data_IF_340142331427
#
_entry.id   IF_340142331427
#
_cell.length_a   1.000
_cell.length_b   1.000
_cell.length_c   1.000
_cell.angle_alpha   90.00
_cell.angle_beta   90.00
_cell.angle_gamma   90.00
#
_symmetry.space_group_name_H-M   'P 1'
#
loop_
_entity.id
_entity.type
_entity.pdbx_description
1 polymer ?
#
# COMPACT_ATOMS: atom_id res chain seq x y z
N UNK A 1 -66.19 -3.38 -48.29
CA UNK A 1 -64.99 -3.54 -47.59
C UNK A 1 -64.56 -3.90 -46.38
N UNK A 2 -64.72 -5.48 -46.10
CA UNK A 2 -64.72 -5.99 -44.79
C UNK A 2 -63.17 -5.66 -44.11
N UNK A 3 -63.23 -5.39 -43.01
CA UNK A 3 -63.59 -6.03 -41.40
C UNK A 3 -62.82 -7.35 -41.09
N UNK A 4 -61.91 -7.01 -40.05
CA UNK A 4 -61.67 -7.64 -38.58
C UNK A 4 -60.74 -8.82 -38.88
N UNK A 5 -59.92 -9.35 -38.37
CA UNK A 5 -58.86 -9.58 -37.50
C UNK A 5 -58.29 -11.48 -38.09
N UNK A 6 -57.57 -12.18 -36.82
CA UNK A 6 -55.80 -11.97 -36.32
C UNK A 6 -55.17 -13.17 -37.10
N UNK A 7 -54.03 -13.08 -36.56
CA UNK A 7 -53.67 -15.46 -36.14
C UNK A 7 -52.05 -14.49 -35.04
N UNK A 8 -52.09 -15.20 -33.96
CA UNK A 8 -50.95 -15.68 -32.82
C UNK A 8 -49.86 -16.09 -34.10
N UNK A 9 -48.70 -15.91 -33.17
CA UNK A 9 -48.07 -17.06 -33.00
C UNK A 9 -47.13 -16.62 -31.75
N UNK A 10 -47.27 -17.48 -30.65
CA UNK A 10 -46.16 -17.07 -29.35
C UNK A 10 -45.13 -18.03 -30.13
N UNK A 11 -44.21 -17.44 -29.44
CA UNK A 11 -42.21 -18.08 -29.50
C UNK A 11 -41.90 -17.39 -28.47
N UNK A 12 -41.89 -18.50 -27.52
CA UNK A 12 -41.65 -18.76 -25.94
C UNK A 12 -39.81 -18.66 -26.44
N UNK A 13 -39.00 -17.47 -26.22
CA UNK A 13 -37.54 -17.68 -26.07
C UNK A 13 -36.92 -17.56 -24.99
N UNK A 14 -36.23 -18.83 -24.31
CA UNK A 14 -35.41 -19.47 -23.45
C UNK A 14 -34.61 -18.31 -22.24
N UNK A 15 -35.20 -18.48 -21.18
CA UNK A 15 -34.55 -18.10 -19.74
C UNK A 15 -33.21 -18.34 -19.37
N UNK A 16 -31.67 -17.59 -19.88
CA UNK A 16 -30.61 -18.03 -19.87
C UNK A 16 -30.28 -17.43 -18.47
N UNK A 17 -29.94 -17.87 -17.64
CA UNK A 17 -29.35 -17.26 -16.14
C UNK A 17 -27.82 -16.82 -16.63
N UNK A 18 -28.32 -15.29 -16.43
CA UNK A 18 -26.78 -14.47 -15.96
C UNK A 18 -26.19 -14.74 -14.75
N UNK A 19 -25.16 -15.56 -14.79
CA UNK A 19 -24.52 -16.11 -13.67
C UNK A 19 -23.44 -14.78 -13.21
N UNK A 20 -23.73 -13.45 -12.80
CA UNK A 20 -23.31 -12.75 -11.93
C UNK A 20 -21.88 -13.16 -11.49
N UNK A 21 -21.24 -13.29 -12.12
CA UNK A 21 -19.36 -13.28 -11.34
C UNK A 21 -18.80 -12.08 -10.64
N UNK A 22 -19.15 -11.72 -9.92
CA UNK A 22 -18.49 -11.05 -8.42
C UNK A 22 -17.42 -11.50 -8.59
N UNK A 23 -16.38 -10.91 -9.15
CA UNK A 23 -14.72 -10.85 -9.55
C UNK A 23 -14.88 -9.34 -8.60
N UNK A 24 -14.38 -9.37 -6.81
CA UNK A 24 -13.62 -8.32 -6.49
C UNK A 24 -12.99 -7.99 -7.18
N UNK A 25 -13.11 -6.46 -7.92
CA UNK A 25 -12.41 -5.58 -8.28
C UNK A 25 -11.26 -4.69 -6.86
N UNK A 26 -10.58 -5.48 -6.75
CA UNK A 26 -9.44 -4.79 -6.23
C UNK A 26 -8.92 -3.41 -6.84
N UNK A 27 -9.22 -2.57 -6.34
CA UNK A 27 -8.70 -0.96 -7.04
C UNK A 27 -7.32 -0.99 -6.92
N UNK A 28 -6.04 -1.77 -6.61
CA UNK A 28 -4.98 -1.60 -6.74
C UNK A 28 -4.55 -0.69 -7.61
N UNK A 29 -4.17 0.49 -7.02
CA UNK A 29 -3.73 1.36 -7.81
C UNK A 29 -2.35 0.89 -9.03
N UNK A 30 -1.52 0.98 -9.96
CA UNK A 30 -1.03 0.45 -11.13
C UNK A 30 0.10 0.99 -10.26
N UNK A 31 1.32 -0.11 -9.92
CA UNK A 31 2.72 0.07 -9.25
C UNK A 31 2.69 -0.32 -7.98
N UNK A 32 2.05 -0.86 -7.46
CA UNK A 32 2.22 -1.70 -5.51
C UNK A 32 1.83 -3.13 -6.25
N UNK A 33 3.14 -3.55 -6.81
CA UNK A 33 3.49 -5.02 -6.75
C UNK A 33 2.21 -5.95 -5.38
N UNK A 34 1.93 -6.56 -5.95
CA UNK A 34 1.06 -7.44 -4.29
C UNK A 34 2.02 -8.13 -3.42
N UNK A 35 1.29 -7.44 -1.74
CA UNK A 35 2.21 -8.09 -1.28
C UNK A 35 2.26 -9.05 -0.81
N UNK A 36 3.22 -10.16 -0.57
CA UNK A 36 3.55 -11.70 -0.19
C UNK A 36 2.16 -12.27 1.07
N UNK A 37 1.74 -12.90 1.33
CA UNK A 37 0.60 -13.44 2.69
C UNK A 37 1.93 -12.74 3.68
N UNK A 38 3.02 -13.18 3.91
CA UNK A 38 4.00 -12.84 5.30
C UNK A 38 3.76 -11.52 5.00
N UNK A 39 4.06 -10.86 4.11
CA UNK A 39 4.14 -8.99 4.17
C UNK A 39 2.97 -8.41 4.59
N UNK A 40 2.07 -8.89 3.82
CA UNK A 40 0.66 -8.50 4.20
C UNK A 40 0.33 -8.61 5.78
N UNK A 41 0.70 -9.96 6.25
CA UNK A 41 0.50 -9.95 7.44
C UNK A 41 1.30 -9.20 9.00
N UNK A 42 2.27 -8.74 8.15
CA UNK A 42 3.15 -7.93 8.79
C UNK A 42 2.79 -6.31 8.84
N UNK A 43 2.06 -5.95 8.06
CA UNK A 43 1.71 -4.67 7.37
C UNK A 43 0.79 -4.71 8.12
N UNK A 44 -0.61 -5.41 8.65
CA UNK A 44 -1.73 -5.79 9.21
C UNK A 44 -1.03 -5.87 10.56
N UNK A 45 -0.69 -6.48 11.09
CA UNK A 45 -0.08 -6.25 12.58
C UNK A 45 0.58 -4.88 12.83
N UNK A 46 0.64 -4.29 12.31
CA UNK A 46 1.98 -2.92 12.10
C UNK A 46 0.68 -1.56 12.73
N UNK A 47 -0.23 -2.13 11.36
CA UNK A 47 -1.06 -1.41 11.58
C UNK A 47 -2.53 -1.69 12.30
N UNK A 48 -2.27 -2.44 12.96
CA UNK A 48 -3.76 -3.03 14.00
C UNK A 48 -4.28 -1.92 14.99
N UNK A 49 -5.36 -1.92 14.98
CA UNK A 49 -5.98 -0.83 15.73
C UNK A 49 -6.05 0.69 15.67
N UNK A 50 -5.16 0.71 14.14
CA UNK A 50 -4.77 1.97 13.96
C UNK A 50 -5.74 2.64 13.03
N UNK A 51 -6.18 3.33 12.74
CA UNK A 51 -6.89 4.82 11.38
C UNK A 51 -6.24 5.30 10.83
N UNK A 52 -5.92 5.74 9.38
CA UNK A 52 -5.06 6.36 8.62
C UNK A 52 -5.99 7.97 8.66
N UNK A 53 -5.29 8.51 9.14
CA UNK A 53 -4.91 10.18 8.69
C UNK A 53 -4.81 10.66 7.59
N UNK A 54 -4.65 12.06 7.35
CA UNK A 54 -4.26 12.64 6.13
C UNK A 54 -2.84 12.44 5.73
N UNK A 55 -2.52 12.76 4.51
CA UNK A 55 -1.13 11.97 4.29
C UNK A 55 -0.06 13.32 4.58
N UNK A 56 1.04 12.81 5.16
CA UNK A 56 2.13 14.16 5.10
C UNK A 56 3.29 14.11 4.16
N UNK A 57 3.34 15.19 3.76
CA UNK A 57 5.08 15.69 2.57
C UNK A 57 6.00 15.06 3.47
N UNK A 58 6.52 15.45 4.66
CA UNK A 58 7.45 14.86 5.93
C UNK A 58 7.33 14.53 6.93
N UNK A 59 7.91 13.38 7.24
CA UNK A 59 7.81 12.97 8.70
C UNK A 59 8.22 13.72 9.63
N UNK A 60 7.23 14.44 10.76
CA UNK A 60 7.67 15.27 12.10
C UNK A 60 8.59 14.06 12.76
N UNK A 61 9.63 14.50 13.18
CA UNK A 61 10.41 13.97 14.09
C UNK A 61 10.82 12.60 13.83
N UNK A 62 12.18 12.05 13.04
CA UNK A 62 12.57 10.90 12.76
C UNK A 62 13.23 10.52 13.55
N UNK A 63 13.31 9.38 14.50
CA UNK A 63 14.26 8.36 14.87
C UNK A 63 14.64 7.16 14.20
N UNK A 64 16.24 7.38 13.55
CA UNK A 64 16.39 6.08 12.97
C UNK A 64 16.19 4.63 13.50
N UNK A 65 15.75 4.29 14.22
CA UNK A 65 16.38 2.90 14.99
C UNK A 65 14.67 2.23 14.85
N UNK A 66 13.60 2.78 14.19
CA UNK A 66 11.44 2.71 14.69
C UNK A 66 11.49 2.20 12.95
N UNK A 67 12.50 2.24 11.59
CA UNK A 67 12.05 1.56 10.34
C UNK A 67 11.65 0.29 10.31
N UNK A 68 10.46 -0.04 9.74
CA UNK A 68 9.99 -1.87 9.52
C UNK A 68 9.72 -1.51 7.93
N UNK A 69 10.62 -2.34 7.44
CA UNK A 69 10.61 -2.60 5.68
C UNK A 69 9.60 -4.08 5.72
N UNK A 70 8.57 -3.57 5.36
CA UNK A 70 7.29 -4.45 4.70
C UNK A 70 7.48 -5.03 3.80
N UNK A 71 7.66 -4.53 2.61
CA UNK A 71 7.98 -4.98 1.41
C UNK A 71 9.04 -4.48 0.86
N UNK A 72 8.97 -4.33 -1.05
CA UNK A 72 10.30 -3.29 -1.67
C UNK A 72 9.88 -2.03 -1.92
N UNK A 73 8.09 -1.89 -1.40
CA UNK A 73 7.38 -0.41 -1.59
C UNK A 73 6.94 0.13 -0.46
N UNK A 74 7.10 -0.34 0.72
CA UNK A 74 6.41 -0.03 1.78
C UNK A 74 7.25 -0.24 2.60
N UNK A 75 7.07 0.93 3.37
CA UNK A 75 8.41 1.16 4.70
C UNK A 75 7.15 1.58 5.90
N UNK A 76 7.19 1.32 7.31
CA UNK A 76 6.70 1.80 8.71
C UNK A 76 7.68 2.61 9.01
N UNK A 77 7.63 3.91 10.33
CA UNK A 77 8.12 4.48 10.75
C UNK A 77 7.21 4.28 12.01
N UNK A 78 7.83 3.34 12.94
CA UNK A 78 6.98 3.41 14.35
C UNK A 78 7.55 5.10 15.15
N UNK A 79 6.57 6.01 15.59
CA UNK A 79 7.00 6.71 16.28
C UNK A 79 6.10 6.69 17.34
N UNK A 80 5.19 5.77 17.85
CA UNK A 80 4.87 5.17 19.14
C UNK A 80 4.32 3.80 18.97
N UNK A 81 3.69 3.51 20.21
CA UNK A 81 3.15 2.24 20.10
C UNK A 81 1.40 2.43 19.21
N UNK A 82 1.02 4.03 19.64
CA UNK A 82 -0.34 4.37 19.21
C UNK A 82 0.04 5.65 18.00
N UNK A 83 0.88 4.88 17.24
CA UNK A 83 1.24 6.35 15.68
C UNK A 83 2.72 5.39 15.09
N UNK A 84 1.95 5.24 13.91
CA UNK A 84 2.93 4.77 13.12
C UNK A 84 2.68 5.23 11.70
N UNK A 85 3.86 5.80 10.98
CA UNK A 85 3.55 5.90 9.76
C UNK A 85 3.77 5.57 8.47
N UNK A 86 3.07 5.16 7.41
CA UNK A 86 3.18 4.75 6.43
C UNK A 86 3.78 5.50 5.23
N UNK A 87 4.87 4.71 4.49
CA UNK A 87 4.99 5.38 3.28
C UNK A 87 5.17 4.07 2.66
N UNK A 88 4.43 4.55 0.98
CA UNK A 88 4.46 3.41 0.17
C UNK A 88 5.52 5.00 -0.98
N UNK A 89 6.50 4.24 -1.61
CA UNK A 89 7.34 4.31 -1.98
C UNK A 89 6.77 4.93 -3.33
N UNK A 90 7.27 5.87 -4.22
CA UNK A 90 6.91 6.13 -5.42
C UNK A 90 7.05 5.40 -6.61
N UNK A 91 8.18 4.11 -6.16
CA UNK A 91 8.60 3.12 -6.99
C UNK A 91 8.97 2.03 -6.12
N UNK A 92 9.52 0.82 -6.52
CA UNK A 92 9.74 -0.79 -6.11
C UNK A 92 11.05 -0.05 -5.88
N UNK A 93 11.47 -0.51 -4.82
CA UNK A 93 13.08 -0.68 -4.40
C UNK A 93 13.83 -2.19 -4.03
N UNK A 94 14.63 -2.50 -4.96
CA UNK A 94 14.50 -3.53 -5.19
C UNK A 94 15.83 -4.24 -3.95
N UNK A 95 14.88 -5.18 -3.10
CA UNK A 95 15.90 -5.99 -1.93
C UNK A 95 15.76 -4.98 -0.77
N UNK A 96 14.77 -3.87 -0.74
CA UNK A 96 14.31 -3.25 0.53
C UNK A 96 13.63 -4.62 1.50
N UNK A 97 12.94 -5.55 1.30
CA UNK A 97 11.91 -6.14 2.42
C UNK A 97 13.38 -7.11 2.63
N UNK A 98 14.61 -6.68 2.37
CA UNK A 98 15.69 -7.75 2.60
C UNK A 98 16.18 -7.19 4.34
N UNK A 99 16.36 -7.72 5.63
CA UNK A 99 16.52 -7.02 6.92
C UNK A 99 18.08 -6.64 6.99
N UNK A 100 19.05 -7.18 5.85
CA UNK A 100 20.79 -7.47 5.93
C UNK A 100 21.32 -6.34 5.26
N UNK A 101 20.26 -5.63 4.43
CA UNK A 101 21.17 -4.20 3.72
C UNK A 101 20.65 -2.94 4.49
N UNK A 102 22.30 -2.25 3.81
CA UNK A 102 22.04 -0.75 4.81
C UNK A 102 21.12 0.06 4.11
N UNK A 103 20.35 0.70 4.88
CA UNK A 103 19.95 1.57 4.05
C UNK A 103 20.02 2.61 4.59
N UNK A 104 20.77 3.45 3.67
CA UNK A 104 21.50 4.83 3.67
C UNK A 104 20.45 6.36 2.74
N UNK A 105 19.77 7.16 3.63
CA UNK A 105 18.93 8.25 3.40
C UNK A 105 20.03 9.41 3.23
N UNK A 106 19.23 9.97 2.00
CA UNK A 106 20.06 11.36 1.72
C UNK A 106 18.84 12.58 1.83
N UNK A 107 18.73 13.18 3.06
CA UNK A 107 18.24 13.89 3.04
C UNK A 107 18.63 15.28 2.80
N UNK A 108 17.78 16.19 1.54
CA UNK A 108 17.50 17.61 1.78
C UNK A 108 17.12 18.44 2.62
N UNK A 109 17.50 18.16 3.98
CA UNK A 109 16.72 19.16 4.82
C UNK A 109 16.61 18.96 6.22
N UNK A 110 16.31 19.36 7.02
CA UNK A 110 15.42 18.86 8.71
C UNK A 110 14.87 17.55 8.72
N UNK A 111 14.26 17.31 7.90
CA UNK A 111 13.54 15.68 7.54
C UNK A 111 13.26 14.97 6.60
N UNK A 112 12.95 13.93 6.77
CA UNK A 112 12.78 13.24 5.51
C UNK A 112 11.14 13.50 4.86
N UNK A 113 11.32 13.80 3.56
CA UNK A 113 10.17 14.29 3.03
C UNK A 113 9.88 13.30 1.97
N UNK A 114 8.71 13.79 1.13
CA UNK A 114 8.22 12.99 0.04
C UNK A 114 9.19 13.03 -1.21
N UNK A 115 9.86 12.83 -1.78
CA UNK A 115 10.77 13.08 -2.82
C UNK A 115 12.55 12.69 -2.31
N UNK A 116 12.36 12.58 -1.21
CA UNK A 116 13.93 12.60 -0.74
C UNK A 116 13.99 11.20 -1.31
N UNK A 117 15.62 10.94 -1.27
CA UNK A 117 16.22 9.47 -1.67
C UNK A 117 17.18 8.96 -0.94
N UNK A 118 16.69 7.25 -0.99
CA UNK A 118 17.53 6.54 0.23
C UNK A 118 18.48 5.77 -1.29
N UNK A 119 18.89 4.73 -0.82
CA UNK A 119 19.65 3.60 -1.50
C UNK A 119 20.13 2.49 -0.20
N UNK A 120 20.14 1.57 -0.66
CA UNK A 120 20.30 0.33 -0.21
C UNK A 120 22.06 -0.41 -0.43
N UNK A 121 22.71 -0.77 0.53
CA UNK A 121 24.35 -0.87 0.90
C UNK A 121 24.20 -2.18 1.02
N UNK A 122 24.68 -3.55 -0.03
CA UNK A 122 24.89 -4.77 0.55
C UNK A 122 26.00 -4.79 1.94
N UNK A 123 25.14 -5.18 2.61
CA UNK A 123 26.60 -5.30 4.19
C UNK A 123 27.65 -6.26 3.68
N UNK A 124 27.66 -6.94 3.06
CA UNK A 124 28.85 -8.16 2.84
C UNK A 124 29.74 -7.49 1.57
N UNK A 125 29.19 -7.21 0.59
CA UNK A 125 29.79 -6.81 -0.60
C UNK A 125 30.32 -5.22 -0.27
N UNK A 126 29.93 -4.70 0.36
CA UNK A 126 29.32 -3.05 0.36
C UNK A 126 29.04 -2.33 -1.27
N UNK A 127 28.45 -3.15 -1.97
CA UNK A 127 27.86 -3.46 -3.47
C UNK A 127 26.71 -1.67 -3.08
N UNK A 128 27.17 -0.62 -3.46
CA UNK A 128 25.57 0.51 -3.78
C UNK A 128 24.74 -0.11 -4.43
N UNK A 129 23.15 -0.15 -3.95
CA UNK A 129 22.25 -0.61 -4.81
C UNK A 129 21.60 0.98 -5.34
N UNK A 130 20.29 0.81 -6.35
CA UNK A 130 19.58 1.59 -7.37
C UNK A 130 19.25 2.49 -6.08
N UNK A 131 18.79 3.74 -6.62
CA UNK A 131 18.39 5.18 -5.94
C UNK A 131 16.85 4.83 -5.70
N UNK A 132 16.09 4.98 -4.69
CA UNK A 132 14.77 5.02 -3.83
C UNK A 132 14.55 6.12 -3.42
N UNK A 133 12.94 6.40 -4.15
CA UNK A 133 11.91 7.61 -3.77
C UNK A 133 11.25 7.47 -2.46
N UNK A 134 11.14 8.25 -1.56
CA UNK A 134 9.50 8.31 -0.87
C UNK A 134 8.84 8.65 -1.48
N UNK A 135 7.65 8.24 -0.69
CA UNK A 135 6.25 8.87 -1.22
C UNK A 135 5.85 9.65 0.09
N UNK A 136 4.31 9.80 -0.15
CA UNK A 136 4.08 10.12 1.10
C UNK A 136 4.17 9.62 2.48
N UNK A 137 3.72 10.19 3.40
CA UNK A 137 3.13 9.49 4.77
C UNK A 137 2.17 9.76 5.46
N UNK A 138 1.60 8.68 5.82
CA UNK A 138 0.37 8.68 6.30
C UNK A 138 0.45 8.01 7.48
N UNK A 139 -0.29 8.92 8.43
CA UNK A 139 -0.68 8.75 9.93
C UNK A 139 -1.18 7.90 10.06
N UNK A 140 -0.74 6.67 11.03
CA UNK A 140 -1.95 5.57 11.15
C UNK A 140 -1.68 5.88 12.90
N UNK A 141 -3.11 6.38 13.45
CA UNK A 141 -3.39 6.80 14.92
C UNK A 141 -4.35 5.59 15.28
N UNK A 142 -4.33 4.93 16.88
CA UNK A 142 -5.13 4.76 17.49
C UNK A 142 -6.01 5.14 18.31
N UNK A 143 -7.32 5.35 17.94
CA UNK A 143 -8.01 6.39 18.08
C UNK A 143 -8.19 6.39 19.48
N UNK A 144 -8.97 7.64 19.94
CA UNK A 144 -8.75 7.97 21.36
C UNK A 144 -10.38 7.42 21.89
N UNK A 145 -9.59 6.61 23.17
CA UNK A 145 -10.77 5.91 23.92
C UNK A 145 -10.30 3.96 23.65
N UNK A 146 -9.54 3.85 22.80
CA UNK A 146 -8.56 2.45 23.02
C UNK A 146 -7.59 2.54 23.91
N UNK A 147 -8.08 1.92 24.88
CA UNK A 147 -7.69 1.31 26.16
C UNK A 147 -6.64 0.11 25.41
N UNK A 148 -5.05 0.34 25.89
CA UNK A 148 -4.66 -0.94 25.44
C UNK A 148 -3.57 -1.49 26.37
#
# INVERSE_FOLDING_TARGET
MAKLNPMAAALAVAAAPLAASCAPAGSGEPGAAALTPKQAERLDRQLAGKVPGAPLKCLPNYRSNDTIRVSDSILLYRASGKLVYRNDLKGSCPGLARDSDIMVVRQFGSSTCEGDFFHLVDRTSGIRGPTCVFGEFVPYRKPAGGEG
#
